data_IF_259924458158
#
_entry.id   IF_259924458158
#
_cell.length_a   1.000
_cell.length_b   1.000
_cell.length_c   1.000
_cell.angle_alpha   90.00
_cell.angle_beta   90.00
_cell.angle_gamma   90.00
#
_symmetry.space_group_name_H-M   'P 1'
#
loop_
_entity.id
_entity.type
_entity.pdbx_description
1 polymer ?
#
# COMPACT_ATOMS: atom_id res chain seq x y z
N UNK A 1 9.87 -36.83 -80.78
CA UNK A 1 8.94 -35.51 -80.32
C UNK A 1 9.56 -35.42 -78.48
N UNK A 2 10.60 -34.39 -77.93
CA UNK A 2 10.75 -34.08 -76.71
C UNK A 2 11.03 -32.64 -76.39
N UNK A 3 10.09 -32.10 -75.27
CA UNK A 3 10.37 -30.46 -75.64
C UNK A 3 11.34 -30.15 -74.86
N UNK A 4 12.52 -29.18 -75.29
CA UNK A 4 13.11 -28.48 -74.74
C UNK A 4 12.74 -27.71 -74.01
N UNK A 5 12.92 -28.08 -72.25
CA UNK A 5 12.70 -27.01 -71.69
C UNK A 5 13.52 -25.58 -71.31
N UNK A 6 12.68 -24.53 -71.52
CA UNK A 6 13.84 -23.71 -71.38
C UNK A 6 13.65 -23.12 -69.41
N UNK A 7 14.48 -22.96 -68.77
CA UNK A 7 14.59 -22.36 -67.60
C UNK A 7 14.28 -20.59 -67.89
N UNK A 8 13.45 -20.07 -67.15
CA UNK A 8 13.43 -18.86 -66.70
C UNK A 8 14.48 -17.78 -65.74
N UNK A 9 14.67 -16.61 -66.35
CA UNK A 9 15.69 -16.00 -64.94
C UNK A 9 14.43 -15.71 -63.72
N UNK A 10 14.88 -16.13 -62.89
CA UNK A 10 14.77 -15.83 -61.63
C UNK A 10 15.70 -14.51 -60.96
N UNK A 11 15.33 -13.45 -61.54
CA UNK A 11 16.66 -12.60 -61.35
C UNK A 11 15.88 -11.76 -59.58
N UNK A 12 16.70 -11.83 -58.46
CA UNK A 12 17.00 -10.68 -57.76
C UNK A 12 15.86 -9.92 -57.54
N UNK A 13 15.12 -9.91 -56.61
CA UNK A 13 14.50 -8.69 -55.53
C UNK A 13 15.04 -9.18 -54.56
N UNK A 14 15.58 -7.92 -53.85
CA UNK A 14 16.24 -7.51 -53.19
C UNK A 14 16.13 -7.39 -51.72
N UNK A 15 16.46 -7.98 -50.93
CA UNK A 15 16.52 -7.95 -49.44
C UNK A 15 16.93 -7.33 -49.05
N UNK A 16 16.26 -5.89 -48.54
CA UNK A 16 17.01 -4.61 -48.07
C UNK A 16 16.31 -5.43 -46.44
N UNK A 17 16.91 -6.04 -45.73
CA UNK A 17 17.01 -5.81 -44.05
C UNK A 17 17.22 -4.54 -43.12
N UNK A 18 16.42 -3.66 -43.50
CA UNK A 18 16.35 -2.62 -42.62
C UNK A 18 16.50 -2.77 -41.31
N UNK A 19 17.85 -2.85 -40.38
CA UNK A 19 18.10 -3.29 -39.06
C UNK A 19 17.91 -1.66 -38.30
N UNK A 20 16.43 -1.74 -37.62
CA UNK A 20 16.65 -0.56 -36.99
C UNK A 20 17.28 -0.66 -35.72
N UNK A 21 17.70 0.06 -34.72
CA UNK A 21 18.54 -0.39 -33.41
C UNK A 21 17.79 0.08 -32.67
N UNK A 22 17.20 -1.65 -31.94
CA UNK A 22 16.45 -1.19 -30.70
C UNK A 22 17.35 -0.51 -29.51
N UNK A 23 16.57 0.63 -29.25
CA UNK A 23 17.40 1.24 -28.07
C UNK A 23 16.58 0.28 -26.77
N UNK A 24 18.01 -0.59 -26.06
CA UNK A 24 18.13 -1.18 -24.85
C UNK A 24 17.44 -0.23 -23.97
N UNK A 25 16.36 -0.81 -23.63
CA UNK A 25 16.20 0.04 -22.21
C UNK A 25 16.91 -0.21 -20.90
N UNK A 26 17.69 1.12 -20.12
CA UNK A 26 18.07 0.75 -18.83
C UNK A 26 17.04 0.74 -17.98
N UNK A 27 17.17 -1.04 -17.60
CA UNK A 27 15.73 -0.93 -15.93
C UNK A 27 16.51 0.35 -15.45
N UNK A 28 15.25 0.49 -14.81
CA UNK A 28 14.72 2.09 -13.39
C UNK A 28 16.05 1.24 -12.03
N UNK A 29 16.78 1.83 -11.67
CA UNK A 29 17.44 1.83 -10.55
C UNK A 29 16.25 0.94 -8.98
N UNK A 30 16.11 0.26 -8.74
CA UNK A 30 15.57 -0.33 -7.97
C UNK A 30 14.87 0.95 -6.95
N UNK A 31 13.91 1.47 -6.67
CA UNK A 31 13.39 2.03 -5.63
C UNK A 31 13.79 1.51 -3.99
N UNK A 32 14.30 2.27 -3.44
CA UNK A 32 14.94 1.99 -1.94
C UNK A 32 13.44 1.32 -1.52
N UNK A 33 13.54 0.47 -0.61
CA UNK A 33 12.42 -0.68 -0.01
C UNK A 33 12.71 -0.28 1.65
N UNK A 34 11.51 0.73 1.33
CA UNK A 34 11.09 1.25 2.69
C UNK A 34 10.12 0.16 3.59
N UNK A 35 10.54 -0.09 5.12
CA UNK A 35 9.44 -0.54 5.82
C UNK A 35 8.05 0.00 5.64
N UNK A 36 6.74 -1.36 5.30
CA UNK A 36 5.70 -0.54 5.40
C UNK A 36 5.33 0.09 7.21
N UNK A 37 4.43 1.02 7.09
CA UNK A 37 4.37 1.96 8.39
C UNK A 37 3.18 1.21 8.65
N UNK A 38 2.52 0.91 10.27
CA UNK A 38 1.58 0.30 10.38
C UNK A 38 0.90 0.80 11.69
N UNK A 39 -0.11 1.63 11.39
CA UNK A 39 -1.13 2.04 12.60
C UNK A 39 -1.29 0.80 13.18
N UNK A 40 -1.06 0.38 14.68
CA UNK A 40 -1.93 -0.52 14.89
C UNK A 40 -2.70 -0.07 16.26
N UNK A 41 -4.26 -0.11 16.37
CA UNK A 41 -4.95 -0.11 16.62
C UNK A 41 -6.31 -1.40 17.31
N UNK A 42 -6.40 -1.09 18.28
CA UNK A 42 -7.34 -2.04 19.17
C UNK A 42 -8.46 -0.90 20.01
N UNK A 43 -9.62 -1.65 19.96
CA UNK A 43 -10.61 -1.28 21.34
C UNK A 43 -10.31 -2.11 22.52
N UNK A 44 -9.31 -3.01 22.91
CA UNK A 44 -9.45 -3.50 24.19
C UNK A 44 -8.62 -2.39 25.51
N UNK A 45 -7.74 -1.62 24.70
CA UNK A 45 -6.74 -0.78 25.22
C UNK A 45 -5.48 -1.02 24.43
N UNK A 46 -4.99 -0.04 24.53
CA UNK A 46 -2.87 0.41 24.84
C UNK A 46 -2.23 -1.20 25.35
N UNK A 47 -2.49 -1.55 26.74
CA UNK A 47 -1.78 -2.79 27.06
C UNK A 47 -2.08 -4.12 26.91
N UNK A 48 -3.73 -4.37 26.00
CA UNK A 48 -4.19 -5.52 25.81
C UNK A 48 -3.04 -6.64 25.40
N UNK A 49 -3.21 -8.06 25.75
CA UNK A 49 -1.82 -9.01 25.23
C UNK A 49 -2.65 -8.70 23.95
N UNK A 50 -3.05 -8.97 22.96
CA UNK A 50 -3.57 -9.42 21.53
C UNK A 50 -2.99 -8.30 21.14
N UNK A 51 -2.93 -6.91 21.15
CA UNK A 51 -2.53 -5.62 20.14
C UNK A 51 -0.82 -5.59 20.76
N UNK A 52 -0.38 -6.09 22.09
CA UNK A 52 1.41 -6.25 22.60
C UNK A 52 1.44 -7.30 21.55
N UNK A 53 1.38 -8.71 21.35
CA UNK A 53 1.96 -9.89 21.12
C UNK A 53 2.11 -9.53 19.16
N UNK A 54 1.07 -9.15 18.82
CA UNK A 54 1.32 -8.25 17.18
C UNK A 54 1.87 -7.77 17.45
N UNK A 55 2.33 -6.18 18.04
CA UNK A 55 3.10 -5.63 17.75
C UNK A 55 4.73 -6.08 18.14
N UNK A 56 5.04 -7.44 18.97
CA UNK A 56 5.94 -7.97 18.79
C UNK A 56 6.47 -8.81 17.79
N UNK A 57 5.71 -9.40 16.98
CA UNK A 57 5.35 -9.93 16.08
C UNK A 57 6.52 -9.11 14.49
N UNK A 58 5.41 -7.75 14.51
CA UNK A 58 5.79 -7.47 13.11
C UNK A 58 6.68 -6.36 13.61
N UNK A 59 7.31 -5.95 14.67
CA UNK A 59 8.38 -4.65 15.06
C UNK A 59 9.78 -6.00 14.64
N UNK A 60 10.11 -6.53 14.82
CA UNK A 60 11.01 -7.68 14.09
C UNK A 60 11.15 -7.86 12.86
N UNK A 61 10.17 -8.29 12.48
CA UNK A 61 9.96 -8.90 10.84
C UNK A 61 10.30 -7.40 10.34
N UNK A 62 10.64 -6.46 10.43
CA UNK A 62 11.10 -5.45 9.84
C UNK A 62 10.29 -4.03 8.97
N UNK A 63 8.69 -3.98 9.88
CA UNK A 63 7.58 -3.34 9.89
C UNK A 63 7.98 -1.91 10.53
N UNK A 64 7.67 -0.74 10.27
CA UNK A 64 7.28 0.19 11.26
C UNK A 64 5.95 0.68 11.73
N UNK A 65 5.64 0.05 13.01
CA UNK A 65 4.69 -0.19 13.72
C UNK A 65 4.31 0.98 14.74
N UNK A 66 3.42 2.32 15.05
CA UNK A 66 2.83 2.62 15.48
C UNK A 66 1.84 2.10 16.18
N UNK A 67 1.72 2.12 17.84
CA UNK A 67 0.15 1.46 18.22
C UNK A 67 -0.53 2.81 18.91
N UNK A 68 -1.44 3.13 18.34
CA UNK A 68 -2.81 3.94 18.52
C UNK A 68 -3.98 3.29 19.13
N UNK A 69 -4.16 3.34 20.49
CA UNK A 69 -5.49 2.21 21.30
C UNK A 69 -5.39 3.67 22.23
N UNK A 70 -6.65 3.35 22.66
CA UNK A 70 -7.16 3.99 24.34
C UNK A 70 -6.08 3.55 25.48
N UNK A 71 -5.37 4.44 26.53
CA UNK A 71 -4.83 3.99 27.31
C UNK A 71 -5.37 2.50 28.16
N UNK A 72 -7.13 2.65 28.52
CA UNK A 72 -7.69 1.53 29.01
C UNK A 72 -8.81 1.18 28.35
N UNK A 73 -9.07 0.04 28.57
CA UNK A 73 -10.63 -0.63 28.08
C UNK A 73 -11.36 0.05 28.49
N UNK A 74 -12.30 0.44 27.22
CA UNK A 74 -13.33 1.53 27.26
C UNK A 74 -14.35 -0.10 27.49
N UNK A 75 -15.60 1.20 28.21
CA UNK A 75 -17.02 -0.07 28.78
C UNK A 75 -17.31 -0.50 27.11
N UNK A 76 -17.96 -1.59 26.76
CA UNK A 76 -19.04 -1.95 26.03
C UNK A 76 -20.04 -1.43 26.27
N UNK A 77 -20.26 -0.44 25.93
CA UNK A 77 -21.83 0.12 25.14
C UNK A 77 -22.30 -0.10 24.55
N UNK A 78 -23.61 -0.15 25.01
CA UNK A 78 -24.96 -0.46 23.61
C UNK A 78 -25.57 0.42 23.01
N UNK A 79 -24.67 0.44 21.62
CA UNK A 79 -24.82 2.00 20.91
C UNK A 79 -26.73 2.13 20.24
N UNK A 80 -27.45 1.43 20.68
CA UNK A 80 -29.11 1.87 21.19
C UNK A 80 -29.48 3.12 22.21
N UNK A 81 -27.95 2.75 22.80
CA UNK A 81 -28.06 4.10 24.35
C UNK A 81 -27.22 4.94 24.10
N UNK A 82 -26.36 5.20 22.70
CA UNK A 82 -25.85 6.29 22.60
C UNK A 82 -26.40 7.17 21.67
N UNK A 83 -27.73 7.23 21.05
CA UNK A 83 -28.69 8.27 19.92
C UNK A 83 -29.40 9.34 20.73
N UNK A 84 -29.33 9.38 22.19
CA UNK A 84 -29.83 10.21 23.34
C UNK A 84 -29.34 11.71 22.81
N UNK A 85 -27.90 11.56 22.85
CA UNK A 85 -26.98 12.84 23.33
C UNK A 85 -27.28 13.56 21.91
N UNK A 86 -27.30 13.37 20.82
CA UNK A 86 -27.33 13.72 19.44
C UNK A 86 -28.24 15.53 19.41
N UNK A 87 -28.42 15.73 20.65
CA UNK A 87 -28.83 17.31 20.68
C UNK A 87 -28.02 18.32 21.01
N UNK A 88 -26.93 17.96 21.44
CA UNK A 88 -26.32 19.23 21.74
C UNK A 88 -24.66 19.68 20.91
N UNK A 89 -24.74 18.30 19.82
CA UNK A 89 -23.16 18.65 18.83
C UNK A 89 -24.59 19.48 17.50
N UNK A 90 -24.84 20.96 17.90
CA UNK A 90 -25.03 21.72 16.41
C UNK A 90 -25.46 22.96 17.00
N UNK A 91 -24.55 23.61 17.14
CA UNK A 91 -24.88 25.46 17.28
C UNK A 91 -23.99 25.92 17.48
N UNK A 92 -22.83 25.98 17.82
CA UNK A 92 -21.86 27.05 18.20
C UNK A 92 -20.60 26.30 17.80
N UNK A 93 -19.65 26.68 16.78
CA UNK A 93 -18.34 27.60 16.25
C UNK A 93 -17.25 26.77 16.27
N UNK A 94 -16.59 26.27 15.07
CA UNK A 94 -15.73 25.56 14.56
C UNK A 94 -14.63 25.89 15.19
N UNK A 95 -13.93 25.54 16.31
CA UNK A 95 -13.10 25.58 17.09
C UNK A 95 -12.28 24.22 17.09
N UNK A 96 -11.78 23.53 16.07
CA UNK A 96 -10.68 21.67 16.20
C UNK A 96 -9.90 22.66 17.51
N UNK A 97 -10.25 21.96 18.65
CA UNK A 97 -9.25 21.79 19.46
C UNK A 97 -8.06 20.81 19.23
N UNK A 98 -6.51 21.16 18.95
CA UNK A 98 -5.94 20.71 18.91
C UNK A 98 -5.98 18.82 19.82
N UNK A 99 -5.74 17.88 19.24
CA UNK A 99 -6.13 16.41 19.85
C UNK A 99 -4.81 16.60 20.42
N UNK A 100 -4.50 16.25 21.95
CA UNK A 100 -3.11 16.63 22.61
C UNK A 100 -2.79 14.73 22.57
N UNK A 101 -2.28 14.50 21.45
CA UNK A 101 -0.95 13.17 21.19
C UNK A 101 -0.22 12.86 22.04
N UNK A 102 -0.49 11.80 23.58
CA UNK A 102 0.33 11.54 24.23
C UNK A 102 0.75 10.62 23.62
N UNK A 103 1.99 10.67 23.14
CA UNK A 103 3.26 9.57 22.97
C UNK A 103 3.95 9.59 23.60
N UNK A 104 3.36 8.32 24.26
CA UNK A 104 4.48 7.24 25.05
C UNK A 104 5.41 6.49 24.16
N UNK A 105 6.55 6.90 23.96
CA UNK A 105 7.97 5.78 23.33
C UNK A 105 8.21 5.43 24.66
N UNK A 106 8.48 4.09 24.08
CA UNK A 106 8.98 3.18 25.65
C UNK A 106 10.96 3.22 25.13
#
# INVERSE_FOLDING_TARGET
MSRRHLLPPAALLCAGVLATPTAAAVPPAPAPTRPLRIPLTNDDGYDAPGIRGLYDRLSPAGYDVTIVAPLNRPERRNPALQRTDRSAYGSRGRRCGRPTVHRRTR
#
